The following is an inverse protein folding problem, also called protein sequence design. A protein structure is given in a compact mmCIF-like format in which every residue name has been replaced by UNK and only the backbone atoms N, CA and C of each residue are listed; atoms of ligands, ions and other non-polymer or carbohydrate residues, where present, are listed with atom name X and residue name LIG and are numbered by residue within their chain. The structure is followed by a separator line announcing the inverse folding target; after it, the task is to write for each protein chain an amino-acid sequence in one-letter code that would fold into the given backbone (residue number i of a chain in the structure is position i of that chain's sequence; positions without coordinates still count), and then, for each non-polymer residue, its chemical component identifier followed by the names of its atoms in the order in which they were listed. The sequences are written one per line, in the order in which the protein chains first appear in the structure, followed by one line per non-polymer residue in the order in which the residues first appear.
data_IF_580937813593
#
_entry.id   IF_580937813593
#
_cell.length_a   1.000
_cell.length_b   1.000
_cell.length_c   1.000
_cell.angle_alpha   90.00
_cell.angle_beta   90.00
_cell.angle_gamma   90.00
#
_symmetry.space_group_name_H-M   'P 1'
#
loop_
_entity.id
_entity.type
_entity.pdbx_description
1 polymer ?
#
# COMPACT_ATOMS: atom_id res chain seq x y z
N UNK A 1 -17.23 -15.96 60.06
CA UNK A 1 -17.03 -14.54 58.99
C UNK A 1 -16.99 -15.37 57.78
N UNK A 2 -17.99 -14.63 56.69
CA UNK A 2 -17.33 -15.43 55.55
C UNK A 2 -16.39 -14.76 54.54
N UNK A 3 -15.16 -15.91 54.02
CA UNK A 3 -14.25 -15.58 53.47
C UNK A 3 -14.35 -15.32 52.01
N UNK A 4 -13.93 -13.64 51.91
CA UNK A 4 -14.39 -12.87 50.66
C UNK A 4 -13.60 -13.65 49.44
N UNK A 5 -14.05 -14.71 48.92
CA UNK A 5 -13.48 -15.42 47.61
C UNK A 5 -13.30 -14.49 46.46
N UNK A 6 -12.19 -13.40 45.82
CA UNK A 6 -12.04 -13.15 44.69
C UNK A 6 -12.63 -13.84 43.62
N UNK A 7 -13.58 -13.12 42.95
CA UNK A 7 -14.26 -13.82 41.98
C UNK A 7 -13.31 -13.08 40.64
N UNK A 8 -12.33 -13.78 39.60
CA UNK A 8 -11.55 -13.14 39.13
C UNK A 8 -12.13 -13.57 37.63
N UNK A 9 -12.62 -12.28 37.37
CA UNK A 9 -14.23 -11.95 35.91
C UNK A 9 -12.75 -12.04 35.04
N UNK A 10 -12.99 -13.55 34.67
CA UNK A 10 -11.72 -14.09 33.31
C UNK A 10 -12.27 -12.90 32.03
N UNK A 11 -13.06 -12.82 31.60
CA UNK A 11 -13.54 -12.33 30.55
C UNK A 11 -13.08 -10.67 30.00
N UNK A 12 -13.09 -10.03 31.64
CA UNK A 12 -12.39 -8.79 31.36
C UNK A 12 -11.13 -8.61 31.57
N UNK A 13 -10.14 -9.42 31.48
CA UNK A 13 -8.87 -9.77 31.40
C UNK A 13 -8.52 -10.03 30.00
N UNK A 14 -9.27 -10.92 29.09
CA UNK A 14 -8.79 -11.21 28.01
C UNK A 14 -9.37 -9.89 26.71
N UNK A 15 -10.56 -9.21 27.43
CA UNK A 15 -10.74 -7.80 26.63
C UNK A 15 -9.42 -7.01 27.25
N UNK A 16 -8.89 -6.80 28.73
CA UNK A 16 -7.81 -5.98 28.76
C UNK A 16 -6.86 -6.44 27.66
N UNK A 17 -6.33 -7.58 27.74
CA UNK A 17 -4.82 -7.76 26.81
C UNK A 17 -5.28 -7.69 25.44
N UNK A 18 -6.40 -7.74 25.11
CA UNK A 18 -7.22 -7.42 23.70
C UNK A 18 -6.67 -6.17 23.21
N UNK A 19 -7.25 -4.98 24.21
CA UNK A 19 -7.21 -3.55 23.87
C UNK A 19 -5.77 -3.35 23.97
N UNK A 20 -4.85 -3.88 24.54
CA UNK A 20 -3.28 -3.33 25.02
C UNK A 20 -2.70 -3.81 23.73
N UNK A 21 -2.71 -5.16 23.41
CA UNK A 21 -2.81 -5.92 22.06
C UNK A 21 -2.45 -4.26 20.62
N UNK A 22 -4.25 -4.39 20.31
CA UNK A 22 -4.34 -3.22 19.47
C UNK A 22 -3.86 -1.70 19.86
N UNK A 23 -3.86 -1.48 20.57
CA UNK A 23 -3.15 -0.05 20.90
C UNK A 23 -1.33 -0.43 20.89
N UNK A 24 -0.97 -1.27 20.77
CA UNK A 24 0.36 -1.79 21.10
C UNK A 24 1.01 -2.12 18.95
N UNK A 25 -0.20 -2.32 18.10
CA UNK A 25 -0.54 -2.53 16.60
C UNK A 25 -0.60 -1.02 16.72
N UNK A 26 -1.46 -0.42 16.67
CA UNK A 26 -1.77 1.31 16.62
C UNK A 26 -0.55 2.08 16.85
N UNK A 27 0.50 2.17 18.02
CA UNK A 27 1.50 2.54 18.28
C UNK A 27 1.99 2.67 16.90
N UNK A 28 2.18 1.34 16.23
CA UNK A 28 3.28 0.91 15.18
C UNK A 28 2.15 1.50 13.66
N UNK A 29 1.60 2.31 13.54
CA UNK A 29 0.68 2.54 12.62
C UNK A 29 1.52 2.87 11.49
N UNK A 30 2.39 3.53 11.21
CA UNK A 30 3.36 3.89 10.29
C UNK A 30 3.53 2.33 9.54
N UNK A 31 4.00 1.65 9.97
CA UNK A 31 4.70 0.16 9.80
C UNK A 31 3.23 -0.21 9.06
N UNK A 32 2.29 -0.21 9.74
CA UNK A 32 1.23 -0.74 8.94
C UNK A 32 0.73 0.00 7.33
N UNK A 33 0.77 0.86 7.60
CA UNK A 33 0.87 1.99 6.20
C UNK A 33 1.68 1.76 5.14
N UNK A 34 2.99 1.33 5.69
CA UNK A 34 3.95 0.96 4.63
C UNK A 34 3.40 -0.73 4.01
N UNK A 35 3.33 -2.00 5.20
CA UNK A 35 2.82 -2.76 4.85
C UNK A 35 1.81 -2.88 3.70
N UNK A 36 0.99 -1.88 4.14
CA UNK A 36 -0.36 -1.89 3.60
C UNK A 36 0.11 -1.11 1.73
N UNK A 37 0.89 -0.31 1.99
CA UNK A 37 1.12 0.27 0.72
C UNK A 37 2.16 -0.69 -0.38
N UNK A 38 2.67 -1.93 0.80
CA UNK A 38 3.70 -2.74 -0.69
C UNK A 38 2.82 -3.80 -0.76
N UNK A 39 1.64 -4.26 -0.07
CA UNK A 39 0.89 -5.27 -0.45
C UNK A 39 -0.68 -4.65 -0.99
N UNK A 40 -0.82 -3.13 -1.45
CA UNK A 40 -1.84 -3.23 -2.22
C UNK A 40 -1.80 -3.37 -3.70
N UNK A 41 -2.48 -3.53 -4.12
CA UNK A 41 -2.70 -4.07 -5.43
C UNK A 41 -2.68 -2.51 -6.52
N UNK A 42 -3.30 -1.36 -5.53
CA UNK A 42 -3.39 0.25 -5.84
C UNK A 42 -2.28 0.60 -5.22
N UNK A 43 -1.88 1.63 -5.73
CA UNK A 43 -0.75 2.33 -5.23
C UNK A 43 -0.13 3.17 -6.06
N UNK A 44 0.60 4.16 -5.61
CA UNK A 44 1.18 5.43 -6.36
C UNK A 44 2.60 4.59 -7.07
N UNK A 45 2.58 5.29 -8.49
CA UNK A 45 3.93 4.59 -8.67
C UNK A 45 4.11 5.89 -9.42
N UNK A 46 5.71 6.14 -9.33
CA UNK A 46 6.75 6.96 -9.59
C UNK A 46 7.88 6.90 -11.10
N UNK A 47 7.41 7.60 -11.92
CA UNK A 47 7.70 7.73 -13.75
C UNK A 47 9.88 7.40 -13.15
N UNK A 48 10.12 5.64 -14.08
CA UNK A 48 11.71 5.88 -13.76
C UNK A 48 12.30 5.77 -15.03
N UNK A 49 11.54 5.60 -16.29
CA UNK A 49 11.85 5.81 -17.16
C UNK A 49 11.03 5.97 -18.35
N UNK A 50 10.81 6.51 -19.74
CA UNK A 50 10.42 6.42 -20.78
C UNK A 50 10.88 6.53 -22.29
N UNK A 51 10.27 5.94 -22.93
CA UNK A 51 10.56 5.87 -24.65
C UNK A 51 9.72 6.90 -25.38
N UNK A 52 10.76 7.25 -26.38
CA UNK A 52 9.82 8.00 -27.73
C UNK A 52 9.78 7.38 -28.90
N UNK A 53 8.46 7.68 -29.54
CA UNK A 53 8.47 6.68 -31.23
C UNK A 53 8.59 8.15 -31.77
N UNK A 54 9.22 8.27 -33.09
CA UNK A 54 9.33 9.62 -33.67
C UNK A 54 8.23 9.43 -34.96
N UNK A 55 7.32 10.47 -35.29
CA UNK A 55 6.44 10.39 -36.29
C UNK A 55 6.73 11.02 -37.36
N UNK A 56 7.79 11.26 -38.16
CA UNK A 56 8.06 11.85 -39.30
C UNK A 56 8.03 13.58 -39.15
N UNK A 57 7.98 14.12 -38.23
CA UNK A 57 8.37 15.65 -37.64
C UNK A 57 7.93 15.47 -35.99
N UNK A 58 6.93 14.62 -35.67
CA UNK A 58 6.93 14.90 -33.93
C UNK A 58 7.08 13.79 -33.15
N UNK A 59 7.53 14.00 -32.01
CA UNK A 59 7.88 12.65 -30.87
C UNK A 59 6.86 12.61 -30.06
N UNK A 60 6.55 11.41 -29.85
CA UNK A 60 5.09 11.24 -28.91
C UNK A 60 5.96 10.25 -27.98
N UNK A 61 5.24 10.01 -26.71
CA UNK A 61 6.13 8.90 -25.73
C UNK A 61 5.18 7.77 -25.77
N UNK A 62 5.92 6.07 -25.88
CA UNK A 62 5.47 5.13 -26.36
C UNK A 62 5.53 4.70 -25.01
N UNK A 63 6.85 4.20 -24.73
CA UNK A 63 6.48 3.32 -22.95
C UNK A 63 6.75 3.85 -21.88
N UNK A 64 5.83 4.03 -21.04
CA UNK A 64 6.15 4.52 -19.94
C UNK A 64 6.18 3.51 -18.65
N UNK A 65 7.77 3.83 -17.96
CA UNK A 65 7.80 2.23 -16.92
C UNK A 65 7.57 3.24 -15.75
N UNK A 66 6.91 2.58 -14.63
CA UNK A 66 6.81 3.23 -13.54
C UNK A 66 7.26 1.71 -12.52
N UNK A 67 8.27 2.99 -11.35
CA UNK A 67 8.05 2.11 -9.98
C UNK A 67 7.33 2.42 -8.65
N UNK A 68 6.24 1.29 -8.53
CA UNK A 68 5.57 1.18 -7.05
C UNK A 68 6.47 0.25 -5.86
N UNK A 69 5.31 0.22 -4.82
CA UNK A 69 5.21 -0.75 -3.69
C UNK A 69 5.69 -2.02 -4.47
N UNK A 70 5.21 -2.08 -5.41
CA UNK A 70 5.48 -3.92 -5.49
C UNK A 70 6.32 -3.88 -6.81
N UNK A 71 7.29 -2.78 -7.34
CA UNK A 71 7.24 -3.17 -8.34
C UNK A 71 7.52 -2.05 -9.29
N UNK A 72 8.11 -2.87 -10.56
CA UNK A 72 8.24 -1.66 -12.43
C UNK A 72 6.85 -2.58 -12.77
N UNK A 73 6.15 -1.86 -13.48
CA UNK A 73 4.65 -1.30 -14.15
C UNK A 73 5.30 -0.45 -15.38
N UNK A 74 5.17 -1.51 -16.64
CA UNK A 74 5.27 -0.75 -18.19
C UNK A 74 3.71 -0.06 -18.57
N UNK A 75 3.76 0.88 -19.27
CA UNK A 75 2.22 1.45 -19.45
C UNK A 75 2.52 1.61 -21.16
N UNK A 76 1.83 1.44 -21.99
CA UNK A 76 1.78 1.77 -22.97
C UNK A 76 1.00 3.15 -23.36
N UNK A 77 1.33 4.12 -22.98
CA UNK A 77 0.43 5.31 -23.01
C UNK A 77 0.98 6.10 -23.84
N UNK A 78 0.32 5.95 -25.05
CA UNK A 78 0.95 6.71 -26.31
C UNK A 78 0.53 8.37 -26.50
N UNK A 79 0.61 8.62 -24.99
CA UNK A 79 0.05 10.43 -24.91
C UNK A 79 1.05 11.33 -23.95
N UNK A 80 0.86 10.63 -22.72
CA UNK A 80 1.55 11.37 -21.57
C UNK A 80 2.47 10.33 -20.27
N UNK A 81 3.35 10.63 -20.37
CA UNK A 81 3.60 10.32 -18.83
C UNK A 81 4.24 10.67 -17.75
N UNK A 82 2.98 10.90 -17.08
CA UNK A 82 2.95 12.02 -15.63
C UNK A 82 4.45 11.28 -15.03
N UNK A 83 4.64 11.91 -13.84
CA UNK A 83 5.93 11.75 -12.90
C UNK A 83 5.04 10.61 -11.81
N UNK A 84 3.81 10.95 -11.42
CA UNK A 84 3.20 10.53 -10.56
C UNK A 84 1.88 9.57 -11.03
N UNK A 85 1.86 8.58 -10.76
CA UNK A 85 0.31 7.93 -11.41
C UNK A 85 -0.47 6.70 -9.80
N UNK A 86 -1.83 6.51 -10.06
CA UNK A 86 -2.17 5.65 -9.14
C UNK A 86 -2.43 4.61 -10.36
N UNK A 87 -2.06 3.54 -10.06
CA UNK A 87 -1.94 1.68 -11.30
C UNK A 87 -2.43 0.93 -10.45
N UNK A 88 -3.62 0.31 -10.83
CA UNK A 88 -4.28 -0.60 -10.21
C UNK A 88 -3.69 -1.67 -11.05
N UNK A 89 -2.96 -2.50 -10.08
CA UNK A 89 -2.50 -3.54 -11.24
C UNK A 89 -3.21 -4.95 -11.46
N UNK A 90 -4.14 -4.93 -10.99
CA UNK A 90 -5.19 -6.11 -11.68
C UNK A 90 -5.88 -5.84 -13.07
N UNK A 91 -5.64 -4.57 -13.63
CA UNK A 91 -6.29 -4.50 -15.20
C UNK A 91 -5.09 -4.62 -16.13
N UNK A 92 -3.97 -5.39 -15.62
CA UNK A 92 -3.21 -6.41 -16.28
C UNK A 92 -2.87 -7.73 -16.72
N UNK A 93 -4.52 -8.28 -16.32
CA UNK A 93 -4.93 -9.47 -16.63
C UNK A 93 -6.10 -9.80 -17.81
#
# INVERSE_FOLDING_TARGET
MKMYSPQKFRPFAWLSVLLRSTAYLLRHWFLLLIAALMISPVGPHLLVWYTYKDFNGYRVYNDCLYLGGGGLVERPDDDICPVIVILDRREKH
#
